data_IF_677717095613
#
_entry.id   IF_677717095613
#
_cell.length_a   1.000
_cell.length_b   1.000
_cell.length_c   1.000
_cell.angle_alpha   90.00
_cell.angle_beta   90.00
_cell.angle_gamma   90.00
#
_symmetry.space_group_name_H-M   'P 1'
#
loop_
_entity.id
_entity.type
_entity.pdbx_description
1 polymer ?
#
# COMPACT_ATOMS: atom_id res chain seq x y z
N UNK A 1 -42.79 -38.57 -82.32
CA UNK A 1 -41.95 -38.33 -81.86
C UNK A 1 -40.80 -37.87 -82.76
N UNK A 2 -39.96 -37.31 -82.58
CA UNK A 2 -38.95 -36.27 -81.29
C UNK A 2 -39.15 -35.36 -81.43
N UNK A 3 -38.75 -34.41 -80.42
CA UNK A 3 -39.15 -32.64 -79.60
C UNK A 3 -37.61 -32.76 -80.09
N UNK A 4 -37.88 -30.92 -80.43
CA UNK A 4 -36.68 -29.81 -80.71
C UNK A 4 -36.54 -29.59 -79.29
N UNK A 5 -34.69 -29.40 -79.15
CA UNK A 5 -34.44 -28.46 -78.18
C UNK A 5 -33.85 -27.19 -78.23
N UNK A 6 -34.79 -26.29 -77.50
CA UNK A 6 -34.58 -24.75 -77.43
C UNK A 6 -33.75 -24.67 -76.15
N UNK A 7 -32.54 -24.04 -76.02
CA UNK A 7 -31.86 -23.69 -75.27
C UNK A 7 -31.91 -22.60 -74.18
N UNK A 8 -32.85 -22.58 -73.34
CA UNK A 8 -33.26 -21.22 -72.22
C UNK A 8 -31.66 -21.09 -71.90
N UNK A 9 -30.93 -20.32 -71.75
CA UNK A 9 -30.09 -19.59 -70.63
C UNK A 9 -30.78 -18.92 -70.00
N UNK A 10 -30.76 -19.62 -68.85
CA UNK A 10 -30.92 -19.21 -67.38
C UNK A 10 -30.18 -17.70 -67.08
N UNK A 11 -30.21 -16.30 -67.14
CA UNK A 11 -29.89 -15.50 -66.05
C UNK A 11 -29.53 -15.37 -64.74
N UNK A 12 -29.21 -16.27 -64.47
CA UNK A 12 -29.15 -15.89 -62.30
C UNK A 12 -28.91 -14.56 -62.40
N UNK A 13 -29.46 -13.88 -61.94
CA UNK A 13 -29.38 -12.45 -61.38
C UNK A 13 -28.95 -12.74 -60.02
N UNK A 14 -27.78 -12.70 -59.54
CA UNK A 14 -26.75 -12.74 -58.16
C UNK A 14 -27.28 -10.99 -57.97
N UNK A 15 -28.20 -11.04 -57.14
CA UNK A 15 -28.16 -9.78 -55.95
C UNK A 15 -27.01 -9.52 -55.10
N UNK A 16 -26.01 -8.56 -55.64
CA UNK A 16 -25.32 -8.37 -54.84
C UNK A 16 -25.77 -7.68 -53.79
N UNK A 17 -25.11 -8.71 -52.57
CA UNK A 17 -24.89 -8.00 -51.45
C UNK A 17 -23.87 -7.01 -51.59
N UNK A 18 -24.36 -5.76 -50.99
CA UNK A 18 -23.11 -4.58 -50.69
C UNK A 18 -22.29 -5.66 -49.44
N UNK A 19 -20.86 -5.72 -49.65
CA UNK A 19 -20.49 -5.71 -47.72
C UNK A 19 -20.97 -4.53 -47.02
N UNK A 20 -21.62 -5.53 -46.28
CA UNK A 20 -22.31 -4.93 -44.94
C UNK A 20 -21.16 -4.07 -43.66
N UNK A 21 -21.25 -2.29 -44.10
CA UNK A 21 -20.05 -1.71 -43.66
C UNK A 21 -19.60 -1.77 -42.15
N UNK A 22 -18.88 -2.38 -41.71
CA UNK A 22 -18.64 -3.07 -40.46
C UNK A 22 -18.81 -2.00 -39.61
N UNK A 23 -19.68 -1.80 -38.77
CA UNK A 23 -19.87 -0.84 -37.77
C UNK A 23 -18.80 -0.54 -36.68
N UNK A 24 -17.59 0.22 -37.18
CA UNK A 24 -16.61 0.34 -35.79
C UNK A 24 -16.75 1.54 -34.93
N UNK A 25 -16.48 1.05 -33.48
CA UNK A 25 -16.74 1.99 -32.32
C UNK A 25 -15.38 2.44 -31.99
N UNK A 26 -14.83 3.76 -32.25
CA UNK A 26 -13.74 4.18 -31.91
C UNK A 26 -13.88 4.74 -30.39
N UNK A 27 -12.37 4.08 -29.46
CA UNK A 27 -12.55 4.30 -28.37
C UNK A 27 -11.12 4.07 -27.70
N UNK A 28 -10.93 5.52 -26.88
CA UNK A 28 -9.62 6.00 -26.22
C UNK A 28 -9.51 5.30 -25.38
N UNK A 29 -8.30 4.40 -25.01
CA UNK A 29 -7.74 4.03 -23.51
C UNK A 29 -6.37 4.41 -23.52
N UNK A 30 -6.16 4.18 -22.26
CA UNK A 30 -4.68 4.28 -21.40
C UNK A 30 -4.44 2.87 -20.98
N UNK A 31 -3.10 2.84 -20.43
CA UNK A 31 -2.49 1.89 -19.53
C UNK A 31 -3.17 2.01 -18.06
N UNK A 32 -4.05 1.15 -17.31
CA UNK A 32 -4.68 1.71 -15.45
C UNK A 32 -5.12 0.06 -15.33
N UNK A 33 -4.12 -0.87 -14.92
CA UNK A 33 -4.09 -1.82 -14.56
C UNK A 33 -4.97 -1.98 -13.20
N UNK A 34 -6.06 -2.89 -12.84
CA UNK A 34 -5.94 -3.98 -13.97
C UNK A 34 -7.45 -3.65 -14.83
N UNK A 35 -8.17 -2.42 -15.06
CA UNK A 35 -8.75 -2.08 -15.54
C UNK A 35 -8.53 -2.31 -17.61
N UNK A 36 -7.08 -1.94 -17.56
CA UNK A 36 -6.67 -1.78 -19.12
C UNK A 36 -5.47 -2.46 -18.41
N UNK A 37 -4.98 -3.77 -19.34
CA UNK A 37 -3.71 -3.98 -18.99
C UNK A 37 -2.93 -4.08 -20.95
N UNK A 38 -2.04 -3.75 -21.17
CA UNK A 38 -1.33 -3.70 -22.31
C UNK A 38 -0.10 -4.83 -22.80
N UNK A 39 -0.40 -5.95 -23.24
CA UNK A 39 0.75 -7.37 -23.67
C UNK A 39 1.00 -6.95 -25.05
N UNK A 40 1.86 -6.36 -25.60
CA UNK A 40 2.17 -6.07 -27.02
C UNK A 40 1.44 -5.38 -27.43
N UNK A 41 0.47 -5.93 -28.20
CA UNK A 41 -0.59 -5.58 -29.03
C UNK A 41 -1.88 -5.83 -28.72
N UNK A 42 -2.06 -6.38 -27.73
CA UNK A 42 -3.16 -7.36 -27.08
C UNK A 42 -3.61 -6.39 -25.62
N UNK A 43 -5.16 -6.03 -25.78
CA UNK A 43 -5.71 -5.04 -24.73
C UNK A 43 -6.79 -6.10 -23.97
N UNK A 44 -6.42 -6.27 -22.66
CA UNK A 44 -7.02 -7.00 -21.89
C UNK A 44 -7.72 -6.12 -20.64
N UNK A 45 -8.65 -6.71 -19.79
CA UNK A 45 -8.66 -5.82 -18.41
C UNK A 45 -10.55 -5.67 -18.60
N UNK A 46 -11.06 -4.85 -17.22
CA UNK A 46 -12.27 -5.18 -16.98
C UNK A 46 -12.47 -4.14 -18.04
N UNK A 47 -11.84 -2.75 -18.42
CA UNK A 47 -12.52 -2.44 -19.25
C UNK A 47 -12.97 -2.18 -20.61
N UNK A 48 -11.62 -3.37 -21.12
CA UNK A 48 -11.54 -3.71 -22.29
C UNK A 48 -13.04 -4.91 -22.45
N UNK A 49 -12.91 -6.24 -21.72
CA UNK A 49 -14.41 -7.17 -21.76
C UNK A 49 -15.66 -6.24 -21.31
N UNK A 50 -15.53 -5.38 -20.74
CA UNK A 50 -16.97 -4.18 -20.65
C UNK A 50 -17.48 -3.59 -21.75
N UNK A 51 -16.50 -2.84 -22.68
CA UNK A 51 -16.40 -2.10 -23.57
C UNK A 51 -17.05 -3.17 -24.71
N UNK A 52 -16.29 -4.06 -25.07
CA UNK A 52 -16.46 -4.90 -26.00
C UNK A 52 -18.11 -5.57 -25.57
N UNK A 53 -18.30 -6.60 -25.03
CA UNK A 53 -19.99 -6.47 -24.28
C UNK A 53 -20.51 -5.07 -24.86
N UNK A 54 -20.52 -4.16 -24.62
CA UNK A 54 -21.33 -2.87 -24.86
C UNK A 54 -20.93 -3.12 -26.69
N UNK A 55 -20.22 -3.01 -27.25
CA UNK A 55 -19.87 -3.16 -28.54
C UNK A 55 -20.55 -4.08 -29.22
N UNK A 56 -20.77 -5.40 -28.81
CA UNK A 56 -21.38 -6.43 -29.06
C UNK A 56 -23.40 -5.92 -29.17
N UNK A 57 -23.68 -5.41 -27.89
CA UNK A 57 -24.62 -5.20 -28.08
C UNK A 57 -25.49 -4.17 -28.86
N UNK A 58 -24.47 -3.18 -28.81
CA UNK A 58 -24.66 -2.22 -30.16
C UNK A 58 -24.41 -2.57 -31.56
N UNK A 59 -24.34 -3.66 -31.84
CA UNK A 59 -24.32 -4.41 -32.96
C UNK A 59 -22.68 -3.89 -33.77
N UNK A 60 -21.75 -3.39 -32.88
CA UNK A 60 -20.22 -2.74 -33.68
C UNK A 60 -19.23 -3.55 -32.96
N UNK A 61 -18.13 -3.44 -33.75
CA UNK A 61 -16.53 -3.85 -33.23
C UNK A 61 -16.38 -3.00 -32.66
N UNK A 62 -15.01 -3.58 -31.74
CA UNK A 62 -14.03 -1.86 -31.14
C UNK A 62 -13.13 -2.00 -31.68
N UNK A 63 -12.79 -0.41 -31.54
CA UNK A 63 -11.24 -0.13 -32.38
C UNK A 63 -10.91 0.80 -31.17
N UNK A 64 -9.49 0.32 -30.67
CA UNK A 64 -8.67 0.81 -29.41
C UNK A 64 -8.14 2.26 -30.17
N UNK A 65 -7.56 2.98 -29.29
CA UNK A 65 -6.68 4.27 -29.93
C UNK A 65 -6.14 4.35 -28.39
N UNK A 66 -5.00 4.20 -28.17
CA UNK A 66 -4.02 4.15 -26.83
C UNK A 66 -3.14 5.41 -26.76
N UNK A 67 -3.33 5.89 -25.20
CA UNK A 67 -3.19 7.18 -25.03
C UNK A 67 -2.13 7.48 -23.87
N UNK A 68 -1.39 8.04 -23.56
CA UNK A 68 -0.24 8.18 -22.49
C UNK A 68 -0.80 8.46 -20.90
N UNK A 69 -2.02 8.95 -21.11
CA UNK A 69 -2.81 9.11 -19.58
C UNK A 69 -4.52 9.71 -20.03
N UNK A 70 -5.17 9.88 -18.85
CA UNK A 70 -6.41 10.19 -18.78
C UNK A 70 -7.03 11.26 -19.37
N UNK A 71 -6.01 12.20 -18.92
CA UNK A 71 -6.54 13.77 -20.03
C UNK A 71 -6.02 13.76 -21.45
N UNK A 72 -5.30 12.93 -21.75
CA UNK A 72 -4.61 12.72 -23.33
C UNK A 72 -6.02 11.80 -23.95
N UNK A 73 -6.08 11.08 -23.40
CA UNK A 73 -7.74 9.92 -24.13
C UNK A 73 -8.86 10.94 -24.47
N UNK A 74 -9.04 12.00 -23.21
CA UNK A 74 -10.24 12.96 -22.94
C UNK A 74 -9.91 13.94 -23.92
N UNK A 75 -8.61 14.31 -24.11
CA UNK A 75 -8.72 15.90 -25.30
C UNK A 75 -8.72 15.08 -26.64
N UNK A 76 -8.11 13.93 -26.86
CA UNK A 76 -8.58 13.21 -27.94
C UNK A 76 -10.11 12.92 -28.57
N UNK A 77 -10.59 12.43 -27.12
CA UNK A 77 -12.19 11.97 -27.19
C UNK A 77 -12.85 13.88 -27.88
N UNK A 78 -12.32 14.85 -26.77
CA UNK A 78 -12.87 16.56 -27.31
C UNK A 78 -12.78 16.73 -28.42
N UNK A 79 -11.60 16.52 -28.87
CA UNK A 79 -11.05 16.30 -30.71
C UNK A 79 -12.04 16.00 -31.39
N UNK A 80 -12.63 14.57 -31.39
CA UNK A 80 -13.06 13.93 -31.87
C UNK A 80 -12.34 12.88 -32.77
N UNK A 81 -11.29 12.73 -31.99
CA UNK A 81 -10.19 11.78 -32.91
C UNK A 81 -11.01 9.95 -32.43
N UNK A 82 -11.49 9.90 -30.90
CA UNK A 82 -12.28 8.78 -30.92
C UNK A 82 -13.94 9.52 -30.79
N UNK A 83 -14.79 7.96 -30.13
CA UNK A 83 -16.24 8.15 -30.04
C UNK A 83 -16.42 8.31 -28.09
N UNK A 84 -15.29 7.62 -27.67
CA UNK A 84 -15.56 7.40 -26.49
C UNK A 84 -14.30 7.16 -25.78
N UNK A 85 -14.46 7.27 -24.59
CA UNK A 85 -12.90 6.96 -24.06
C UNK A 85 -13.54 6.04 -22.24
N UNK A 86 -12.65 5.03 -22.10
CA UNK A 86 -12.57 4.73 -20.76
C UNK A 86 -11.18 3.91 -20.47
N UNK A 87 -11.07 3.73 -19.04
CA UNK A 87 -9.78 3.18 -18.66
C UNK A 87 -10.16 3.83 -16.72
N UNK A 88 -11.16 3.47 -16.45
CA UNK A 88 -10.88 3.83 -14.87
C UNK A 88 -11.04 5.42 -14.51
N UNK A 89 -12.04 5.99 -15.89
CA UNK A 89 -12.34 7.51 -15.66
C UNK A 89 -13.46 7.84 -14.55
N UNK A 90 -12.46 8.60 -13.76
CA UNK A 90 -12.78 9.34 -12.41
C UNK A 90 -13.76 10.43 -13.24
N UNK A 91 -15.03 10.75 -12.96
CA UNK A 91 -16.25 11.34 -12.75
C UNK A 91 -15.80 12.72 -11.80
N UNK A 92 -15.48 14.05 -12.58
CA UNK A 92 -14.97 15.47 -11.54
C UNK A 92 -15.78 15.96 -12.59
N UNK A 93 -15.85 17.92 -11.54
CA UNK A 93 -16.34 18.66 -11.45
C UNK A 93 -15.87 19.20 -12.89
N UNK A 94 -15.07 19.74 -12.92
CA UNK A 94 -14.55 20.06 -13.97
C UNK A 94 -14.01 19.42 -14.97
N UNK A 95 -14.13 17.96 -15.16
CA UNK A 95 -14.14 17.26 -16.70
C UNK A 95 -15.85 17.07 -17.23
N UNK A 96 -17.24 17.13 -16.10
CA UNK A 96 -18.11 17.11 -16.36
C UNK A 96 -18.68 18.63 -16.95
N UNK A 97 -18.31 19.26 -16.88
CA UNK A 97 -18.13 20.79 -17.27
C UNK A 97 -17.57 20.77 -19.28
N UNK A 98 -16.55 20.19 -19.34
CA UNK A 98 -16.08 19.88 -20.69
C UNK A 98 -16.37 18.89 -21.38
N UNK A 99 -17.12 17.75 -20.90
CA UNK A 99 -17.29 16.76 -21.68
C UNK A 99 -18.70 15.31 -20.72
N UNK A 100 -19.55 14.74 -21.37
CA UNK A 100 -20.72 14.20 -20.97
C UNK A 100 -20.44 12.77 -20.93
N UNK A 101 -20.97 11.65 -19.25
CA UNK A 101 -20.42 10.49 -18.63
C UNK A 101 -21.90 9.96 -18.65
N UNK A 102 -21.45 8.72 -18.69
CA UNK A 102 -22.51 7.53 -18.71
C UNK A 102 -22.85 7.21 -17.26
N UNK A 103 -23.92 6.22 -17.11
CA UNK A 103 -23.79 5.50 -16.12
C UNK A 103 -22.45 5.23 -15.31
N UNK A 104 -22.54 5.61 -14.06
CA UNK A 104 -21.12 4.98 -13.02
C UNK A 104 -21.19 3.44 -13.27
N UNK A 105 -19.90 2.46 -13.30
CA UNK A 105 -20.02 1.06 -13.66
C UNK A 105 -19.00 0.49 -12.48
N UNK A 106 -18.37 1.68 -12.02
CA UNK A 106 -17.33 0.95 -10.83
C UNK A 106 -17.21 2.15 -9.85
N UNK A 107 -17.06 1.93 -8.70
CA UNK A 107 -16.86 3.09 -7.40
C UNK A 107 -15.55 2.77 -6.59
N UNK A 108 -14.52 3.27 -6.22
CA UNK A 108 -12.99 3.97 -6.07
C UNK A 108 -13.22 4.92 -5.10
N UNK A 109 -11.85 4.75 -4.75
CA UNK A 109 -11.12 5.82 -3.90
C UNK A 109 -9.47 5.76 -3.62
N UNK A 110 -9.12 6.97 -4.01
CA UNK A 110 -7.21 7.22 -3.22
C UNK A 110 -7.06 6.12 -2.21
N UNK A 111 -6.17 5.55 -1.80
CA UNK A 111 -5.50 5.14 -0.84
C UNK A 111 -4.09 5.28 -1.14
N UNK A 112 -2.93 4.93 0.00
CA UNK A 112 -1.98 4.83 0.33
C UNK A 112 -0.77 3.59 0.66
N UNK A 113 -0.03 3.44 -0.44
CA UNK A 113 1.37 2.62 -0.77
C UNK A 113 2.04 2.46 -0.21
N UNK A 114 2.87 2.35 1.10
CA UNK A 114 3.88 2.44 1.37
C UNK A 114 4.72 1.00 1.03
N UNK A 115 6.01 1.46 1.10
CA UNK A 115 7.26 -0.04 1.23
C UNK A 115 7.01 -0.25 2.71
N UNK A 116 7.12 -2.03 2.50
CA UNK A 116 7.22 -2.74 4.07
C UNK A 116 8.46 -2.93 4.35
N UNK A 117 9.17 -1.78 5.27
CA UNK A 117 10.60 -1.55 5.58
C UNK A 117 10.85 -2.49 6.97
N UNK A 118 11.91 -3.37 6.92
CA UNK A 118 11.95 -4.46 7.84
C UNK A 118 12.63 -3.18 9.00
N UNK A 119 12.68 -2.85 9.40
CA UNK A 119 13.93 -1.88 10.53
C UNK A 119 14.93 -2.37 11.11
N UNK A 120 16.08 -2.42 10.65
CA UNK A 120 17.61 -3.26 11.12
C UNK A 120 17.54 -2.97 12.50
N UNK A 121 17.32 -3.66 13.52
CA UNK A 121 17.04 -4.81 15.04
C UNK A 121 18.32 -3.69 15.69
N UNK A 122 19.40 -3.37 14.98
CA UNK A 122 20.64 -2.65 15.67
C UNK A 122 20.35 -1.28 15.87
N UNK A 123 19.37 -0.60 14.97
CA UNK A 123 19.27 0.89 14.77
C UNK A 123 17.99 1.58 16.14
N UNK A 124 17.18 0.16 16.10
CA UNK A 124 16.53 0.37 17.53
C UNK A 124 16.74 0.26 19.07
N UNK A 125 18.19 -0.29 19.24
CA UNK A 125 18.59 -0.72 20.36
C UNK A 125 19.31 0.70 20.32
N UNK A 126 20.20 0.94 19.62
CA UNK A 126 21.27 2.33 19.99
C UNK A 126 19.80 3.49 20.75
N UNK A 127 18.81 3.82 19.76
CA UNK A 127 18.00 4.41 19.99
C UNK A 127 17.17 4.45 21.50
N UNK A 128 17.32 2.80 22.10
CA UNK A 128 16.70 2.30 23.21
C UNK A 128 18.05 2.93 24.54
N UNK A 129 19.15 2.31 23.89
CA UNK A 129 20.40 3.14 24.55
C UNK A 129 20.54 4.65 25.03
N UNK A 130 19.95 4.88 24.26
CA UNK A 130 19.81 6.80 24.29
C UNK A 130 19.09 7.48 25.18
N UNK A 131 17.82 6.80 25.28
CA UNK A 131 16.07 7.12 25.95
C UNK A 131 16.61 7.13 27.18
N UNK A 132 16.53 8.44 28.32
CA UNK A 132 16.77 9.12 29.22
C UNK A 132 16.20 8.30 30.40
N UNK A 133 15.06 7.67 30.40
CA UNK A 133 14.51 6.16 31.15
C UNK A 133 15.10 5.31 31.44
N UNK A 134 15.57 4.48 30.14
CA UNK A 134 16.21 3.73 29.86
C UNK A 134 17.98 3.74 31.03
N UNK A 135 18.22 4.88 30.18
CA UNK A 135 19.88 5.18 30.87
C UNK A 135 19.54 5.28 32.31
N UNK A 136 18.70 6.33 33.04
CA UNK A 136 18.74 6.12 34.38
C UNK A 136 18.44 4.74 35.30
N UNK A 137 16.89 4.32 34.24
CA UNK A 137 16.97 2.67 35.12
C UNK A 137 18.11 2.00 35.32
N UNK A 138 19.09 2.34 34.10
CA UNK A 138 20.65 1.08 33.99
C UNK A 138 21.63 1.71 35.40
N UNK A 139 21.53 2.98 35.50
CA UNK A 139 22.81 4.07 36.28
C UNK A 139 22.03 3.66 37.77
N UNK A 140 20.84 3.49 37.80
CA UNK A 140 20.15 3.53 39.51
C UNK A 140 20.39 1.90 39.79
N UNK A 141 20.29 1.39 38.54
CA UNK A 141 20.56 -0.70 38.93
C UNK A 141 21.93 -0.44 38.87
N UNK A 142 23.11 0.06 38.66
CA UNK A 142 24.51 -0.40 38.38
C UNK A 142 24.69 0.47 40.32
N UNK A 143 24.09 1.58 40.44
CA UNK A 143 24.07 2.30 41.56
C UNK A 143 23.75 1.06 43.22
N UNK A 144 22.25 0.24 42.57
CA UNK A 144 22.17 -0.43 43.55
C UNK A 144 23.30 -1.66 43.77
N UNK A 145 23.72 -2.51 42.85
CA UNK A 145 24.35 -3.35 42.59
C UNK A 145 25.62 -2.56 43.17
N UNK A 146 26.45 -1.45 43.37
CA UNK A 146 27.68 -1.09 43.83
C UNK A 146 27.16 -1.40 45.77
N UNK A 147 25.96 -0.64 45.40
CA UNK A 147 25.54 -0.54 47.39
C UNK A 147 25.25 -1.74 48.11
N UNK A 148 24.25 -2.93 47.65
CA UNK A 148 24.69 -3.67 47.65
C UNK A 148 25.45 -4.49 48.19
N UNK A 149 26.16 -4.04 46.87
CA UNK A 149 27.96 -4.76 47.24
C UNK A 149 28.83 -4.76 48.36
N UNK A 150 28.51 -3.43 49.10
CA UNK A 150 29.02 -2.75 50.34
C UNK A 150 28.26 -3.68 51.24
N UNK A 151 26.97 -4.18 51.12
CA UNK A 151 26.12 -4.90 52.00
C UNK A 151 26.82 -6.08 52.34
N UNK A 152 27.00 -6.71 51.09
CA UNK A 152 27.48 -7.98 51.26
C UNK A 152 29.05 -8.00 51.62
N UNK A 153 29.88 -7.14 51.43
CA UNK A 153 31.07 -7.12 52.20
C UNK A 153 30.85 -6.80 53.19
N UNK A 154 29.98 -6.37 54.32
CA UNK A 154 29.64 -5.96 56.07
C UNK A 154 29.37 -7.09 56.20
N UNK A 155 28.54 -7.57 55.59
CA UNK A 155 27.47 -9.44 56.11
C UNK A 155 28.57 -10.14 55.99
N UNK A 156 29.51 -10.72 54.71
CA UNK A 156 29.96 -11.82 54.68
C UNK A 156 31.48 -11.80 55.37
N UNK A 157 31.93 -10.41 55.95
CA UNK A 157 33.57 -9.90 55.55
C UNK A 157 34.16 -10.95 56.48
N UNK A 158 33.79 -12.00 57.61
CA UNK A 158 34.44 -12.90 57.88
C UNK A 158 34.75 -14.43 57.18
N UNK A 159 33.78 -14.25 55.88
CA UNK A 159 34.50 -15.47 55.13
C UNK A 159 34.64 -15.22 53.47
N UNK A 160 34.73 -14.15 53.61
CA UNK A 160 35.79 -13.86 52.48
C UNK A 160 37.23 -13.83 52.53
N UNK A 161 37.61 -15.44 52.33
CA UNK A 161 38.92 -15.73 52.15
C UNK A 161 39.35 -15.29 51.19
N UNK A 162 40.79 -14.56 51.93
CA UNK A 162 41.45 -13.41 50.91
C UNK A 162 41.54 -12.01 50.29
N UNK A 163 40.24 -11.64 50.44
CA UNK A 163 39.73 -10.69 50.06
C UNK A 163 38.81 -9.34 51.53
N UNK A 164 39.96 -9.28 53.11
CA UNK A 164 39.55 -9.25 54.06
C UNK A 164 39.09 -8.13 54.50
N UNK A 165 39.85 -6.96 53.91
CA UNK A 165 40.04 -5.31 54.01
C UNK A 165 40.37 -4.72 53.13
N UNK A 166 39.79 -3.67 52.55
CA UNK A 166 40.04 -2.70 51.56
C UNK A 166 39.09 -2.63 49.89
N UNK A 167 39.81 -1.95 48.92
CA UNK A 167 39.01 -2.08 47.93
C UNK A 167 38.69 -3.41 47.35
N UNK A 168 39.27 -4.41 47.72
CA UNK A 168 39.53 -5.78 47.41
C UNK A 168 37.98 -6.66 47.63
N UNK A 169 37.57 -6.06 48.65
CA UNK A 169 36.39 -7.02 49.60
C UNK A 169 35.58 -6.22 49.07
N UNK A 170 35.48 -5.02 48.63
CA UNK A 170 34.05 -4.11 48.01
C UNK A 170 33.76 -5.06 46.62
N UNK A 171 34.91 -5.08 45.94
CA UNK A 171 34.67 -5.33 44.54
C UNK A 171 34.15 -7.05 44.80
N UNK A 172 34.61 -8.02 45.63
CA UNK A 172 33.83 -9.35 45.59
C UNK A 172 32.24 -8.87 46.47
N UNK A 173 32.52 -8.02 47.08
CA UNK A 173 31.03 -7.96 47.54
C UNK A 173 30.06 -7.50 46.52
N UNK A 174 30.46 -6.71 45.79
CA UNK A 174 29.96 -6.21 44.38
C UNK A 174 29.61 -7.17 43.04
N UNK A 175 30.66 -8.26 42.88
CA UNK A 175 30.91 -9.39 42.57
C UNK A 175 29.51 -10.65 43.09
N UNK A 176 29.62 -10.85 44.30
CA UNK A 176 28.32 -11.79 44.54
C UNK A 176 26.82 -10.49 44.55
N UNK A 177 26.96 -9.38 44.65
CA UNK A 177 25.67 -8.54 44.58
C UNK A 177 25.20 -8.39 43.43
N UNK A 178 26.50 -8.56 41.74
CA UNK A 178 26.07 -9.06 40.28
C UNK A 178 25.28 -9.77 40.07
N UNK A 179 26.01 -11.31 40.49
CA UNK A 179 25.36 -12.44 40.28
C UNK A 179 24.22 -12.80 41.16
N UNK A 180 24.51 -12.09 42.57
CA UNK A 180 22.86 -12.46 43.16
C UNK A 180 21.21 -11.36 42.34
N UNK A 181 21.90 -10.28 42.06
CA UNK A 181 20.81 -9.67 40.73
C UNK A 181 20.44 -9.93 40.00
N UNK A 182 21.28 -10.06 39.14
CA UNK A 182 21.29 -10.90 37.44
C UNK A 182 20.50 -12.38 37.64
N UNK A 183 20.15 -13.14 38.72
CA UNK A 183 20.30 -14.54 39.03
C UNK A 183 21.59 -15.34 38.64
N UNK A 184 22.19 -14.78 37.97
CA UNK A 184 23.76 -15.60 37.54
C UNK A 184 24.04 -16.72 38.55
N UNK A 185 24.32 -17.76 38.54
CA UNK A 185 24.62 -18.26 39.44
C UNK A 185 25.75 -19.44 39.15
N UNK A 186 26.86 -18.63 39.28
CA UNK A 186 28.10 -18.76 38.56
C UNK A 186 29.01 -20.00 39.57
N UNK A 187 28.35 -20.37 41.03
CA UNK A 187 28.60 -21.08 42.03
C UNK A 187 30.02 -20.82 42.93
N UNK A 188 30.83 -19.42 42.35
CA UNK A 188 32.04 -19.42 42.89
C UNK A 188 31.69 -18.89 44.47
N UNK A 189 30.96 -17.87 44.11
CA UNK A 189 30.41 -17.34 45.45
C UNK A 189 29.03 -17.19 45.93
N UNK A 190 29.37 -17.62 47.53
CA UNK A 190 27.46 -17.63 48.15
C UNK A 190 27.32 -16.87 49.46
N UNK A 191 26.65 -16.16 49.66
CA UNK A 191 25.94 -15.73 50.90
C UNK A 191 26.22 -16.92 52.47
N UNK A 192 27.23 -16.94 53.18
CA UNK A 192 27.28 -17.89 54.06
C UNK A 192 26.58 -17.51 55.21
N UNK A 193 26.16 -16.44 55.94
CA UNK A 193 26.29 -15.50 56.69
C UNK A 193 23.81 -15.42 56.62
N UNK A 194 23.76 -15.52 57.92
CA UNK A 194 22.15 -15.87 58.19
C UNK A 194 21.34 -14.36 57.77
N UNK A 195 22.18 -13.60 58.05
CA UNK A 195 22.10 -11.95 57.34
C UNK A 195 22.57 -11.91 56.20
N UNK A 196 23.40 -12.24 55.32
CA UNK A 196 23.62 -12.22 54.09
C UNK A 196 22.58 -13.06 53.32
N UNK A 197 22.23 -14.04 53.80
CA UNK A 197 20.82 -14.81 53.52
C UNK A 197 19.97 -14.33 53.33
N UNK A 198 19.41 -13.12 54.37
CA UNK A 198 18.64 -12.43 54.35
C UNK A 198 18.35 -11.11 53.38
N UNK A 199 19.55 -10.88 53.69
CA UNK A 199 19.98 -9.87 52.26
C UNK A 199 19.60 -9.73 50.79
N UNK A 200 19.80 -11.38 50.61
CA UNK A 200 19.65 -11.78 49.01
C UNK A 200 18.46 -11.91 48.78
N UNK A 201 17.26 -12.01 49.20
CA UNK A 201 16.03 -11.65 49.00
C UNK A 201 15.49 -10.74 48.34
N UNK A 202 15.73 -9.41 48.76
CA UNK A 202 15.40 -8.10 48.15
C UNK A 202 15.82 -7.82 47.03
N UNK A 203 17.88 -8.72 47.02
CA UNK A 203 18.57 -7.90 46.06
C UNK A 203 17.82 -8.70 44.76
N UNK A 204 17.66 -10.17 45.18
CA UNK A 204 17.13 -11.11 43.16
C UNK A 204 16.09 -10.45 43.30
N UNK A 205 14.64 -9.86 43.89
CA UNK A 205 13.66 -9.70 43.74
C UNK A 205 13.65 -8.26 42.62
N UNK A 206 14.10 -7.50 43.48
CA UNK A 206 14.79 -6.25 42.53
C UNK A 206 15.26 -6.27 41.37
N UNK A 207 16.71 -7.00 41.60
CA UNK A 207 17.54 -7.55 39.96
C UNK A 207 16.13 -8.16 39.26
N UNK A 208 15.82 -8.91 38.95
CA UNK A 208 14.30 -9.63 38.57
C UNK A 208 13.85 -8.31 37.95
N UNK A 209 12.93 -7.50 39.01
CA UNK A 209 12.01 -6.83 38.45
C UNK A 209 12.77 -5.72 37.10
N UNK A 210 14.20 -5.32 37.52
CA UNK A 210 14.55 -4.62 36.58
C UNK A 210 14.93 -5.17 35.62
N UNK A 211 15.49 -6.61 35.48
CA UNK A 211 15.81 -7.25 34.17
C UNK A 211 14.43 -7.77 33.52
N UNK A 212 13.55 -7.58 34.00
CA UNK A 212 12.33 -7.77 33.27
C UNK A 212 11.64 -6.23 32.71
N UNK A 213 11.81 -5.38 33.56
CA UNK A 213 11.31 -3.75 32.89
C UNK A 213 12.09 -3.45 32.07
N UNK A 214 13.08 -3.45 31.60
CA UNK A 214 14.20 -3.98 30.75
C UNK A 214 13.75 -4.63 29.33
N UNK A 215 13.42 -5.85 29.57
CA UNK A 215 13.07 -6.65 28.66
C UNK A 215 11.55 -6.39 27.90
N UNK A 216 10.47 -5.60 28.63
CA UNK A 216 9.22 -5.51 28.56
C UNK A 216 9.72 -3.89 27.71
N UNK A 217 10.54 -3.05 28.40
CA UNK A 217 11.08 -1.70 27.18
C UNK A 217 11.42 -2.20 26.30
N UNK A 218 12.30 -2.78 25.94
CA UNK A 218 13.00 -3.16 24.49
C UNK A 218 11.56 -3.65 23.63
N UNK A 219 10.67 -4.89 24.17
CA UNK A 219 9.93 -5.43 23.34
C UNK A 219 8.70 -3.87 22.85
N UNK A 220 8.58 -3.13 23.96
CA UNK A 220 7.78 -2.13 23.90
C UNK A 220 8.09 -1.35 22.99
N UNK A 221 9.32 -0.83 22.56
CA UNK A 221 9.89 0.49 21.78
C UNK A 221 10.08 -0.82 20.36
N UNK A 222 10.03 -1.80 20.36
CA UNK A 222 10.15 -2.67 18.89
C UNK A 222 8.97 -2.87 18.60
N UNK A 223 7.66 -2.82 19.44
CA UNK A 223 6.25 -2.43 18.59
C UNK A 223 6.14 -1.28 18.45
N UNK A 224 6.61 0.10 19.37
CA UNK A 224 5.91 1.20 18.64
C UNK A 224 6.75 1.78 17.80
N UNK A 225 8.28 1.41 17.90
CA UNK A 225 9.32 1.64 16.33
C UNK A 225 8.41 1.32 14.92
N UNK A 226 8.14 -0.08 14.90
CA UNK A 226 7.31 -0.54 14.30
C UNK A 226 6.00 0.60 14.12
N UNK A 227 5.24 0.74 14.95
CA UNK A 227 4.00 1.42 14.88
C UNK A 227 4.22 3.04 14.41
N UNK A 228 5.22 3.04 15.07
CA UNK A 228 5.37 4.89 14.72
C UNK A 228 6.34 5.13 13.19
N UNK A 229 6.72 4.37 12.55
CA UNK A 229 7.26 4.40 10.83
C UNK A 229 6.44 4.09 9.89
N UNK A 230 5.25 3.20 10.82
CA UNK A 230 3.94 2.77 9.53
C UNK A 230 3.23 3.97 9.38
N UNK A 231 3.22 4.41 8.11
CA UNK A 231 1.72 5.35 7.44
C UNK A 231 1.03 4.48 7.68
N UNK A 232 0.02 4.63 8.38
CA UNK A 232 -1.80 3.73 8.97
C UNK A 232 -2.19 4.84 7.60
N UNK A 233 -2.67 5.61 8.12
CA UNK A 233 -3.80 6.90 7.41
C UNK A 233 -2.71 8.03 6.57
N UNK A 234 -4.19 9.07 5.99
CA UNK A 234 -3.56 10.40 5.27
C UNK A 234 -2.80 10.88 6.71
N UNK A 235 -3.46 10.89 7.50
CA UNK A 235 -3.30 11.97 9.00
C UNK A 235 -1.38 11.57 9.01
N UNK A 236 -0.77 10.42 8.92
CA UNK A 236 0.31 10.06 9.21
C UNK A 236 1.71 10.62 7.83
N UNK A 237 1.27 11.13 7.12
CA UNK A 237 1.85 11.66 6.02
C UNK A 237 2.84 13.10 6.20
N UNK A 238 2.64 13.41 7.54
CA UNK A 238 2.52 15.02 7.90
C UNK A 238 4.71 14.78 7.85
N UNK A 239 5.10 15.07 7.08
CA UNK A 239 6.64 15.28 6.49
C UNK A 239 7.33 14.77 5.53
N UNK A 240 6.39 13.62 5.55
CA UNK A 240 6.90 12.60 4.21
C UNK A 240 6.79 12.89 2.85
N UNK A 241 7.72 12.51 2.40
CA UNK A 241 7.87 12.60 0.93
C UNK A 241 6.34 11.69 -0.03
N UNK A 242 5.85 12.19 -0.69
CA UNK A 242 4.68 11.51 -1.46
C UNK A 242 4.81 11.71 -2.61
N UNK A 243 4.59 10.24 -3.40
CA UNK A 243 4.81 10.24 -4.69
C UNK A 243 3.12 10.45 -4.92
N UNK A 244 3.61 10.94 -6.62
CA UNK A 244 1.44 10.72 -6.75
C UNK A 244 1.88 10.74 -8.75
N UNK A 245 0.90 10.10 -9.33
CA UNK A 245 1.02 10.15 -10.51
C UNK A 245 0.19 11.76 -11.14
N UNK A 246 1.04 12.57 -12.06
CA UNK A 246 0.46 13.25 -12.71
C UNK A 246 -0.39 12.90 -13.97
N UNK A 247 -0.87 14.26 -14.54
CA UNK A 247 -2.22 14.04 -15.63
C UNK A 247 -3.01 12.93 -15.17
N UNK A 248 -3.91 13.21 -13.91
CA UNK A 248 -4.77 12.14 -13.66
C UNK A 248 -5.75 13.16 -12.98
N UNK A 249 -6.81 12.49 -12.73
CA UNK A 249 -7.80 13.36 -12.14
C UNK A 249 -7.47 13.63 -10.34
N UNK A 250 -6.89 12.74 -9.93
CA UNK A 250 -6.86 13.00 -8.26
C UNK A 250 -5.47 13.83 -8.12
N UNK A 251 -4.58 14.84 -9.68
CA UNK A 251 -3.51 15.28 -9.15
C UNK A 251 -3.75 16.16 -7.95
N UNK A 252 -4.48 17.42 -9.16
CA UNK A 252 -5.57 18.85 -8.47
C UNK A 252 -5.82 18.36 -6.90
N UNK A 253 -6.77 17.57 -6.58
CA UNK A 253 -7.04 17.57 -4.64
C UNK A 253 -5.81 16.72 -4.01
N UNK A 254 -4.77 16.53 -4.86
CA UNK A 254 -3.58 15.74 -4.08
C UNK A 254 -2.74 17.14 -3.78
N UNK A 255 -2.56 18.23 -4.74
CA UNK A 255 -1.76 19.38 -4.53
C UNK A 255 -2.54 20.45 -3.52
N UNK A 256 -4.43 20.43 -4.46
CA UNK A 256 -4.62 21.80 -4.03
C UNK A 256 -5.14 21.56 -2.25
N UNK A 257 -4.97 20.51 -2.03
CA UNK A 257 -6.23 19.84 -0.60
C UNK A 257 -5.42 19.16 0.04
N UNK A 258 -4.96 17.68 -0.19
CA UNK A 258 -4.35 16.85 1.00
C UNK A 258 -2.84 17.18 1.34
N UNK A 259 -1.86 17.58 0.15
CA UNK A 259 -0.74 17.97 0.23
C UNK A 259 -0.64 19.21 1.45
N UNK A 260 -0.98 20.87 1.18
CA UNK A 260 -1.02 21.59 2.57
C UNK A 260 -2.13 20.92 3.52
N UNK A 261 -3.06 20.48 3.57
CA UNK A 261 -3.47 19.96 4.64
C UNK A 261 -3.15 19.35 5.89
N UNK A 262 -2.45 18.16 5.43
CA UNK A 262 -1.38 16.97 5.69
C UNK A 262 -0.07 17.46 5.65
N UNK A 263 0.16 18.37 5.54
CA UNK A 263 2.11 18.84 5.34
C UNK A 263 2.61 17.69 5.49
N UNK A 264 2.33 17.34 3.87
CA UNK A 264 3.26 16.28 2.94
C UNK A 264 3.97 17.22 1.96
N UNK A 265 5.44 16.35 1.51
CA UNK A 265 6.06 17.03 0.59
C UNK A 265 5.60 16.04 -0.64
N UNK A 266 4.79 16.97 -1.53
CA UNK A 266 4.19 15.84 -2.69
C UNK A 266 5.69 16.04 -4.17
N UNK A 267 5.80 14.49 -4.29
CA UNK A 267 6.61 14.46 -5.38
C UNK A 267 5.86 13.86 -6.81
N UNK A 268 6.15 14.76 -8.02
CA UNK A 268 5.25 14.25 -9.47
C UNK A 268 5.87 13.43 -10.05
N UNK A 269 5.05 12.14 -9.93
CA UNK A 269 5.82 11.12 -11.00
C UNK A 269 5.01 10.81 -12.39
N UNK A 270 5.68 10.87 -13.43
CA UNK A 270 4.65 10.18 -14.76
C UNK A 270 4.23 9.02 -15.50
N UNK A 271 4.56 8.28 -14.24
CA UNK A 271 4.28 6.54 -14.64
C UNK A 271 4.20 6.06 -13.16
N UNK A 272 3.22 5.08 -12.83
CA UNK A 272 2.84 4.34 -11.46
C UNK A 272 4.45 3.24 -11.15
N UNK A 273 4.35 2.51 -12.15
CA UNK A 273 5.98 2.05 -11.96
C UNK A 273 6.82 2.67 -11.59
N UNK A 274 7.56 4.39 -12.31
CA UNK A 274 8.16 5.02 -11.52
C UNK A 274 7.97 5.31 -9.73
N UNK A 275 6.47 5.24 -9.64
CA UNK A 275 6.62 5.71 -7.81
C UNK A 275 6.72 4.57 -7.21
N UNK A 276 6.32 3.06 -8.10
CA UNK A 276 6.84 1.71 -7.60
C UNK A 276 8.41 1.83 -6.80
N UNK A 277 8.71 1.95 -8.27
CA UNK A 277 10.55 2.16 -7.82
C UNK A 277 11.08 2.70 -7.10
N UNK A 278 10.29 4.00 -6.59
CA UNK A 278 11.10 5.07 -5.72
C UNK A 278 10.87 4.46 -4.41
N UNK A 279 9.40 3.46 -4.17
CA UNK A 279 8.94 3.45 -2.94
C UNK A 279 9.87 2.58 -2.89
N UNK A 280 10.21 1.26 -3.35
CA UNK A 280 11.21 0.21 -2.72
C UNK A 280 12.46 0.91 -2.94
N UNK A 281 12.97 2.17 -3.45
CA UNK A 281 14.76 2.80 -3.14
C UNK A 281 14.47 3.41 -2.32
N UNK A 282 13.19 3.34 -1.19
CA UNK A 282 13.13 4.39 -0.27
C UNK A 282 13.52 5.94 -0.87
N UNK A 283 13.05 6.55 -1.69
CA UNK A 283 13.35 7.49 -2.36
C UNK A 283 12.05 8.32 -2.02
N UNK A 284 10.83 8.18 -1.29
CA UNK A 284 9.77 8.24 -1.21
C UNK A 284 9.09 7.59 -0.44
N UNK A 285 8.20 8.11 0.69
CA UNK A 285 8.04 7.21 1.98
C UNK A 285 6.31 6.63 1.56
N UNK A 286 5.61 7.37 0.73
CA UNK A 286 4.19 6.73 0.38
C UNK A 286 4.19 7.38 -0.88
N UNK A 287 3.40 6.77 -1.70
CA UNK A 287 2.56 6.79 -2.56
C UNK A 287 0.84 7.03 -2.95
N UNK A 288 0.47 7.79 -3.19
CA UNK A 288 -0.98 8.07 -3.52
C UNK A 288 -1.40 7.60 -4.87
N UNK A 289 -2.12 6.58 -4.95
CA UNK A 289 -3.09 6.71 -6.00
C UNK A 289 -4.17 5.94 -5.93
N UNK A 290 -5.19 5.41 -7.21
CA UNK A 290 -6.75 4.56 -6.70
C UNK A 290 -6.06 3.85 -6.28
N UNK A 291 -6.98 3.11 -5.04
CA UNK A 291 -7.07 1.68 -4.52
C UNK A 291 -6.78 0.36 -5.36
N UNK A 292 -7.59 0.36 -6.67
CA UNK A 292 -7.73 -0.85 -7.16
C UNK A 292 -6.18 -1.07 -7.96
N UNK A 293 -5.50 -0.28 -8.97
CA UNK A 293 -4.18 0.37 -9.28
C UNK A 293 -3.17 -0.26 -8.06
N UNK A 294 -3.68 0.16 -6.88
CA UNK A 294 -2.48 -0.23 -5.58
C UNK A 294 -2.47 -1.56 -5.06
N UNK A 295 -3.90 -2.06 -5.56
CA UNK A 295 -4.28 -3.63 -4.51
C UNK A 295 -3.80 -4.16 -5.55
N UNK A 296 -4.13 -4.40 -7.10
CA UNK A 296 -3.59 -4.90 -8.03
C UNK A 296 -2.24 -5.30 -7.86
N UNK A 297 -1.30 -4.22 -7.81
CA UNK A 297 -0.24 -4.21 -7.72
C UNK A 297 0.56 -4.60 -6.28
N UNK A 298 -0.08 -4.52 -5.64
CA UNK A 298 0.10 -5.16 -4.40
C UNK A 298 -0.06 -7.08 -4.39
N UNK A 299 -1.11 -6.87 -4.77
CA UNK A 299 -1.50 -8.42 -5.09
C UNK A 299 -0.36 -9.46 -5.60
N UNK A 300 -0.18 -8.59 -7.23
CA UNK A 300 0.57 -9.24 -8.04
C UNK A 300 2.35 -9.11 -7.95
N UNK A 301 2.80 -8.18 -8.98
CA UNK A 301 4.61 -7.77 -8.86
C UNK A 301 5.13 -7.08 -7.71
N UNK A 302 4.22 -6.39 -6.95
CA UNK A 302 4.75 -5.77 -5.74
C UNK A 302 4.58 -6.63 -4.37
N UNK A 303 3.82 -8.11 -4.32
CA UNK A 303 3.78 -8.84 -3.77
C UNK A 303 4.73 -8.94 -2.94
N UNK A 304 4.74 -8.80 -1.32
CA UNK A 304 5.89 -9.26 -0.65
C UNK A 304 6.49 -7.47 -0.23
N UNK A 305 6.67 -6.51 -0.72
CA UNK A 305 7.32 -5.34 -0.83
C UNK A 305 6.55 -4.04 -0.47
N UNK A 306 5.62 -4.26 -1.32
CA UNK A 306 4.79 -3.04 -1.39
C UNK A 306 3.51 -3.44 -0.53
N UNK A 307 2.82 -2.91 0.52
CA UNK A 307 1.32 -2.48 0.73
C UNK A 307 0.33 -1.56 1.09
N UNK A 308 -0.79 -1.79 0.81
CA UNK A 308 -1.90 -0.80 1.05
C UNK A 308 -1.96 -0.37 2.50
N UNK A 309 -2.28 0.80 2.46
CA UNK A 309 -2.75 1.23 4.11
C UNK A 309 -3.60 2.13 3.93
N UNK A 310 -4.36 2.04 5.07
CA UNK A 310 -5.52 2.74 5.46
C UNK A 310 -6.94 2.50 4.77
N UNK A 311 -7.35 3.41 5.12
CA UNK A 311 -9.08 3.42 4.27
C UNK A 311 -8.98 4.03 3.40
N UNK A 312 -10.03 3.74 2.29
CA UNK A 312 -9.85 4.65 1.28
C UNK A 312 -10.90 5.66 1.74
N UNK A 313 -9.90 6.54 0.95
CA UNK A 313 -10.27 8.25 0.93
C UNK A 313 -10.30 8.56 -0.63
N UNK A 314 -11.39 9.89 -0.76
CA UNK A 314 -11.52 10.71 -1.66
C UNK A 314 -12.50 9.68 -3.13
N UNK A 315 -13.76 9.76 -2.81
CA UNK A 315 -14.46 8.81 -3.34
C UNK A 315 -14.58 8.65 -4.73
N UNK A 316 -14.59 8.01 -5.26
CA UNK A 316 -14.63 8.47 -7.01
C UNK A 316 -15.45 7.41 -7.35
N UNK A 317 -16.22 7.86 -8.53
CA UNK A 317 -17.38 7.28 -9.12
C UNK A 317 -16.16 7.09 -11.10
N UNK A 318 -16.08 5.83 -11.73
CA UNK A 318 -15.49 5.47 -13.46
C UNK A 318 -17.14 5.39 -13.79
N UNK A 319 -17.02 5.68 -14.84
CA UNK A 319 -17.75 6.43 -15.93
C UNK A 319 -17.15 6.39 -17.44
N UNK A 320 -17.89 6.01 -18.36
CA UNK A 320 -17.58 6.05 -19.49
C UNK A 320 -17.80 7.36 -20.49
N UNK A 321 -16.53 8.49 -20.56
CA UNK A 321 -16.97 9.88 -21.08
C UNK A 321 -16.84 9.67 -22.86
N UNK A 322 -17.89 11.05 -23.15
CA UNK A 322 -18.20 10.95 -24.33
C UNK A 322 -17.88 12.53 -24.60
N UNK A 323 -18.05 13.02 -26.19
CA UNK A 323 -18.30 14.31 -25.97
C UNK A 323 -19.69 14.73 -25.49
N UNK A 324 -19.94 16.15 -25.32
CA UNK A 324 -20.94 16.84 -25.38
C UNK A 324 -22.03 16.53 -26.35
N UNK A 325 -23.18 16.27 -26.23
CA UNK A 325 -24.42 16.12 -26.92
C UNK A 325 -23.75 14.68 -28.16
N UNK A 326 -23.74 13.89 -27.59
CA UNK A 326 -22.92 12.53 -28.27
C UNK A 326 -24.30 11.91 -28.60
N UNK A 327 -24.99 11.65 -29.63
CA UNK A 327 -25.49 10.85 -30.17
C UNK A 327 -25.91 8.97 -29.19
N UNK A 328 -25.05 8.62 -29.03
CA UNK A 328 -24.32 7.78 -28.51
C UNK A 328 -24.31 6.88 -27.24
N UNK A 329 -24.75 8.45 -26.25
CA UNK A 329 -24.69 8.32 -24.95
C UNK A 329 -25.80 7.73 -23.85
N UNK A 330 -27.09 8.17 -24.49
CA UNK A 330 -28.44 7.85 -23.87
C UNK A 330 -28.41 6.18 -24.86
N UNK A 331 -27.70 5.35 -25.66
CA UNK A 331 -27.97 4.55 -26.34
C UNK A 331 -27.00 3.51 -25.54
N UNK A 332 -25.60 3.94 -24.78
CA UNK A 332 -24.94 3.24 -23.85
C UNK A 332 -25.47 2.91 -22.33
N UNK A 333 -26.28 4.11 -22.16
CA UNK A 333 -26.49 4.30 -20.57
C UNK A 333 -27.83 3.24 -20.18
N UNK A 334 -28.76 3.02 -21.80
CA UNK A 334 -30.09 1.93 -21.58
C UNK A 334 -28.96 0.87 -21.74
N UNK A 335 -28.14 0.67 -22.67
CA UNK A 335 -27.35 -0.71 -22.31
C UNK A 335 -26.51 -1.14 -21.28
N UNK A 336 -26.08 -0.25 -20.72
CA UNK A 336 -25.54 -0.33 -19.10
C UNK A 336 -26.85 -0.85 -18.11
N UNK A 337 -27.99 -0.30 -17.73
CA UNK A 337 -29.15 -1.08 -17.11
C UNK A 337 -29.34 -1.92 -17.34
N UNK A 338 -29.76 -2.37 -18.63
CA UNK A 338 -29.93 -3.43 -19.30
C UNK A 338 -28.48 -4.73 -18.92
N UNK A 339 -27.38 -4.37 -18.85
CA UNK A 339 -26.21 -5.32 -18.48
C UNK A 339 -25.72 -5.55 -16.99
N UNK A 340 -26.71 -4.64 -16.41
CA UNK A 340 -26.63 -4.50 -15.17
C UNK A 340 -27.76 -5.36 -14.29
N UNK A 341 -29.09 -5.30 -15.04
CA UNK A 341 -30.21 -6.17 -14.32
C UNK A 341 -29.85 -7.38 -14.83
N UNK A 342 -28.89 -7.93 -16.00
CA UNK A 342 -28.35 -9.30 -15.88
C UNK A 342 -27.38 -9.78 -15.05
N UNK A 343 -26.76 -8.70 -14.52
CA UNK A 343 -25.95 -9.04 -13.14
C UNK A 343 -23.89 -8.89 -13.44
N UNK A 344 -23.89 -8.69 -15.18
CA UNK A 344 -22.67 -8.50 -15.77
C UNK A 344 -21.84 -8.39 -14.87
N UNK A 345 -21.83 -7.39 -13.94
CA UNK A 345 -21.13 -6.45 -13.10
C UNK A 345 -20.56 -7.62 -12.20
N UNK A 346 -20.99 -7.70 -11.43
CA UNK A 346 -21.62 -9.13 -10.04
C UNK A 346 -20.59 -10.51 -11.31
N UNK A 347 -20.58 -10.73 -12.48
CA UNK A 347 -19.60 -11.90 -12.96
C UNK A 347 -17.98 -11.32 -13.41
N UNK A 348 -18.38 -9.94 -13.69
CA UNK A 348 -16.94 -9.16 -14.49
C UNK A 348 -15.65 -8.78 -13.39
N UNK A 349 -16.23 -8.46 -12.24
CA UNK A 349 -15.37 -7.68 -11.70
C UNK A 349 -14.63 -8.94 -10.59
N UNK A 350 -15.16 -9.67 -10.21
CA UNK A 350 -14.17 -11.08 -9.35
C UNK A 350 -13.34 -11.34 -10.02
N UNK A 351 -13.27 -11.20 -11.59
CA UNK A 351 -12.46 -12.45 -12.34
C UNK A 351 -11.44 -11.13 -12.35
N UNK A 352 -11.36 -10.19 -12.48
CA UNK A 352 -10.03 -8.69 -12.18
C UNK A 352 -9.45 -8.59 -10.92
N UNK A 353 -10.17 -9.35 -9.65
CA UNK A 353 -9.90 -8.99 -8.36
C UNK A 353 -10.67 -7.44 -7.72
N UNK A 354 -11.27 -6.91 -8.52
CA UNK A 354 -11.69 -5.93 -8.12
C UNK A 354 -13.55 -5.43 -7.38
#
# INVERSE_FOLDING_TARGET
TTIGRGIFLLFALTAGAQPEQEKILKVGIYEYPPFVMIDGEDFHGFDIDYIETIGLEMGKSVRYSLYKSSNSALKALKNGEVELAIGGLSVTESREEALDFSHSYYQSGLSIMVNRDNIPFFKSLVHALRDRAIFYTFATFLLFIILSGVVFWLCERKFMVNHKSGKSGIGQGMWLSYATATTIGYGDVAPRTPLGKLFTIPISLIGFIVIGSISGLVSSLMTMEQLSQYVLDVSDLKGKRVAYKGDTASEERIINHYAPTFKFEARRVESAQKAFDLLKSGNVDAFIHDAPLLLHHANGKGAGDLHVVGKMFENQIYAIAFRMDSDMQETIKRIQLKLQQRGLLDKLKPRYGI
#
